data_IF_995097425901
#
_entry.id   IF_995097425901
#
_cell.length_a   1.000
_cell.length_b   1.000
_cell.length_c   1.000
_cell.angle_alpha   90.00
_cell.angle_beta   90.00
_cell.angle_gamma   90.00
#
_symmetry.space_group_name_H-M   'P 1'
#
loop_
_entity.id
_entity.type
_entity.pdbx_description
1 polymer ?
#
# COMPACT_ATOMS: atom_id res chain seq x y z
N UNK A 1 6.92 -15.55 11.76
CA UNK A 1 6.86 -15.75 9.96
C UNK A 1 4.92 -15.67 10.19
N UNK A 2 4.74 -14.40 9.45
CA UNK A 2 3.37 -14.42 9.22
C UNK A 2 3.07 -15.08 7.97
N UNK A 3 1.54 -15.35 8.20
CA UNK A 3 0.83 -16.31 7.43
C UNK A 3 1.10 -16.46 5.70
N UNK A 4 2.02 -14.84 5.11
CA UNK A 4 2.19 -14.50 4.44
C UNK A 4 3.73 -14.92 3.80
N UNK A 5 4.85 -14.72 4.51
CA UNK A 5 5.73 -15.60 4.04
C UNK A 5 5.12 -17.36 4.49
N UNK A 6 4.57 -17.62 5.05
CA UNK A 6 4.59 -19.70 4.55
C UNK A 6 3.59 -19.80 3.58
N UNK A 7 2.68 -18.96 3.13
CA UNK A 7 2.09 -19.12 1.90
C UNK A 7 2.74 -19.12 0.26
N UNK A 8 4.10 -18.14 0.64
CA UNK A 8 5.28 -17.82 -0.65
C UNK A 8 6.00 -19.24 -0.34
N UNK A 9 5.93 -19.73 0.47
CA UNK A 9 6.72 -21.09 1.23
C UNK A 9 5.84 -22.33 0.66
N UNK A 10 4.86 -22.29 0.60
CA UNK A 10 3.99 -23.52 -0.13
C UNK A 10 3.68 -23.28 -1.67
N UNK A 11 4.52 -22.10 -2.22
CA UNK A 11 3.62 -21.83 -4.07
C UNK A 11 2.18 -21.90 -3.40
N UNK A 12 1.54 -21.20 -3.39
CA UNK A 12 -0.21 -21.00 -3.55
C UNK A 12 -0.43 -19.57 -3.11
N UNK A 13 0.04 -18.62 -3.65
CA UNK A 13 -0.39 -17.21 -4.06
C UNK A 13 -1.49 -17.74 -4.85
N UNK A 14 -3.03 -17.30 -3.98
CA UNK A 14 -3.98 -17.06 -4.64
C UNK A 14 -4.37 -16.33 -5.63
N UNK A 15 -5.28 -16.03 -6.50
CA UNK A 15 -5.14 -15.27 -8.05
C UNK A 15 -5.90 -13.77 -7.24
N UNK A 16 -6.37 -13.37 -6.79
CA UNK A 16 -6.70 -12.71 -5.99
C UNK A 16 -6.26 -12.06 -4.64
N UNK A 17 -4.96 -12.67 -4.16
CA UNK A 17 -4.00 -12.07 -4.00
C UNK A 17 -2.72 -11.34 -4.72
N UNK A 18 -2.55 -12.06 -5.53
CA UNK A 18 -1.92 -11.61 -6.89
C UNK A 18 -2.49 -10.32 -7.40
N UNK A 19 -3.50 -9.86 -7.34
CA UNK A 19 -4.26 -8.74 -7.72
C UNK A 19 -3.66 -7.64 -6.50
N UNK A 20 -3.83 -8.16 -6.07
CA UNK A 20 -4.03 -7.18 -4.52
C UNK A 20 -2.14 -6.16 -4.50
N UNK A 21 -1.49 -7.38 -4.70
CA UNK A 21 0.00 -7.21 -4.74
C UNK A 21 0.20 -6.45 -6.19
N UNK A 22 -0.15 -6.91 -6.85
CA UNK A 22 0.13 -5.59 -8.42
C UNK A 22 -0.12 -4.62 -8.21
N UNK A 23 -1.55 -4.23 -7.53
CA UNK A 23 -2.02 -2.95 -7.55
C UNK A 23 -1.33 -2.14 -6.38
N UNK A 24 -0.71 -2.67 -5.21
CA UNK A 24 -0.25 -2.27 -4.06
C UNK A 24 1.30 -1.92 -4.61
N UNK A 25 2.37 -2.10 -5.68
CA UNK A 25 3.49 -1.58 -6.13
C UNK A 25 5.07 -2.53 -5.94
N UNK A 26 5.50 -2.43 -6.52
CA UNK A 26 6.67 -2.84 -5.41
C UNK A 26 7.05 -2.25 -4.28
N UNK A 27 7.09 -1.34 -3.89
CA UNK A 27 7.57 -1.25 -2.42
C UNK A 27 6.99 -1.65 -1.04
N UNK A 28 6.08 -2.24 -1.18
CA UNK A 28 4.88 -3.00 0.00
C UNK A 28 5.52 -4.51 0.17
N UNK A 29 6.12 -4.90 -1.38
CA UNK A 29 6.71 -6.69 -1.39
C UNK A 29 7.81 -6.33 -1.95
N UNK A 30 8.83 -7.63 -1.64
CA UNK A 30 9.79 -7.43 -2.47
C UNK A 30 9.83 -8.17 -4.38
N UNK A 31 10.97 -7.85 -4.94
CA UNK A 31 10.84 -7.54 -6.26
C UNK A 31 10.72 -9.65 -6.67
N UNK A 32 10.67 -10.27 -5.74
CA UNK A 32 10.63 -11.54 -6.11
C UNK A 32 8.82 -11.73 -6.13
N UNK A 33 8.48 -11.69 -5.21
CA UNK A 33 6.65 -11.20 -4.90
C UNK A 33 6.07 -11.05 -5.61
N UNK A 34 6.36 -9.54 -6.30
CA UNK A 34 5.82 -8.81 -7.27
C UNK A 34 5.85 -9.52 -7.92
N UNK A 35 7.15 -10.23 -9.37
CA UNK A 35 7.48 -11.18 -9.92
C UNK A 35 6.19 -11.89 -10.46
N UNK A 36 6.48 -12.82 -9.18
CA UNK A 36 5.15 -13.96 -9.06
C UNK A 36 3.51 -13.55 -8.90
N UNK A 37 3.67 -12.14 -8.14
CA UNK A 37 2.16 -12.10 -8.89
C UNK A 37 1.92 -11.55 -10.17
N UNK A 38 2.95 -11.16 -11.19
CA UNK A 38 2.65 -10.50 -12.40
C UNK A 38 2.41 -12.08 -13.20
N UNK A 39 3.03 -12.88 -12.99
CA UNK A 39 3.06 -14.07 -13.59
C UNK A 39 1.64 -14.98 -13.29
N UNK A 40 0.79 -15.23 -11.85
CA UNK A 40 -0.17 -15.30 -11.62
C UNK A 40 -1.38 -14.64 -12.57
N UNK A 41 -1.00 -13.11 -12.70
CA UNK A 41 -2.61 -12.43 -13.01
C UNK A 41 -2.20 -12.37 -14.60
N UNK A 42 -1.03 -12.68 -15.43
CA UNK A 42 -1.16 -12.79 -16.57
C UNK A 42 -1.08 -14.55 -17.11
N UNK A 43 -0.95 -15.30 -16.11
CA UNK A 43 -2.00 -16.72 -16.24
C UNK A 43 -3.21 -16.89 -16.76
N UNK A 44 -3.87 -16.01 -15.32
CA UNK A 44 -5.22 -15.96 -15.38
C UNK A 44 -6.16 -14.80 -16.29
N UNK A 45 -5.04 -14.12 -17.12
CA UNK A 45 -5.54 -12.64 -17.92
C UNK A 45 -5.57 -13.78 -18.87
N UNK A 46 -4.79 -14.66 -19.50
CA UNK A 46 -4.80 -15.26 -20.22
C UNK A 46 -5.83 -16.56 -20.61
N UNK A 47 -6.65 -17.07 -19.35
CA UNK A 47 -7.82 -18.00 -19.39
C UNK A 47 -9.05 -16.97 -19.35
N UNK A 48 -9.08 -15.64 -19.53
CA UNK A 48 -9.94 -15.05 -19.85
C UNK A 48 -10.63 -14.44 -18.74
N UNK A 49 -10.16 -14.35 -17.53
CA UNK A 49 -10.48 -13.71 -16.40
C UNK A 49 -10.63 -12.35 -16.51
N UNK A 50 -11.78 -11.71 -16.51
CA UNK A 50 -11.89 -10.16 -16.56
C UNK A 50 -10.95 -8.95 -15.75
N UNK A 51 -11.43 -9.48 -14.61
CA UNK A 51 -10.10 -8.87 -13.68
C UNK A 51 -9.02 -8.79 -13.77
N UNK A 52 -8.53 -9.97 -13.94
CA UNK A 52 -7.06 -9.90 -14.09
C UNK A 52 -6.39 -9.62 -15.32
N UNK A 53 -7.36 -9.83 -16.78
CA UNK A 53 -7.05 -9.22 -17.66
C UNK A 53 -7.49 -7.73 -17.44
N UNK A 54 -8.01 -7.15 -17.53
CA UNK A 54 -7.98 -5.67 -16.77
C UNK A 54 -6.78 -4.98 -16.00
N UNK A 55 -6.41 -6.17 -15.15
CA UNK A 55 -5.47 -5.35 -13.45
C UNK A 55 -3.68 -6.07 -14.69
N UNK A 56 -3.75 -6.55 -15.67
CA UNK A 56 -2.93 -7.18 -16.46
C UNK A 56 -2.84 -6.32 -17.54
N UNK A 57 -3.69 -5.21 -18.09
CA UNK A 57 -3.60 -4.57 -19.17
C UNK A 57 -3.60 -3.47 -18.78
N UNK A 58 -3.13 -2.78 -17.34
CA UNK A 58 -2.71 -1.80 -16.62
C UNK A 58 -1.53 -1.28 -16.24
N UNK A 59 -1.29 -3.07 -16.13
CA UNK A 59 0.26 -2.74 -15.64
C UNK A 59 1.48 -3.72 -16.96
N UNK A 60 0.72 -3.63 -17.59
CA UNK A 60 1.85 -3.94 -19.00
C UNK A 60 2.26 -3.20 -19.42
N UNK A 61 4.03 -3.04 -19.84
CA UNK A 61 4.38 -1.82 -20.70
C UNK A 61 4.45 -2.12 -22.10
N UNK A 62 3.81 -3.21 -22.73
CA UNK A 62 3.28 -3.73 -23.73
C UNK A 62 1.95 -3.35 -23.84
N UNK A 63 1.96 -2.07 -25.19
CA UNK A 63 0.96 -1.06 -25.62
C UNK A 63 0.00 -1.72 -26.35
N UNK A 64 0.45 -2.40 -27.29
CA UNK A 64 -0.72 -3.89 -27.99
C UNK A 64 -1.62 -4.65 -27.34
N UNK A 65 -0.66 -5.15 -26.08
CA UNK A 65 -1.55 -6.77 -25.36
C UNK A 65 -2.15 -5.54 -24.29
N UNK A 66 -1.86 -4.22 -23.69
CA UNK A 66 -2.41 -3.70 -22.53
C UNK A 66 -3.74 -3.31 -23.44
N UNK A 67 -4.12 -3.03 -24.71
CA UNK A 67 -5.33 -2.31 -25.05
C UNK A 67 -5.91 -3.58 -25.62
N UNK A 68 -5.35 -4.47 -26.39
CA UNK A 68 -6.39 -6.35 -25.85
C UNK A 68 -6.52 -6.41 -24.75
N UNK A 69 -6.11 -6.26 -23.98
CA UNK A 69 -6.69 -6.89 -22.46
C UNK A 69 -7.63 -5.76 -21.81
N UNK A 70 -7.85 -4.80 -21.85
CA UNK A 70 -8.07 -3.55 -21.43
C UNK A 70 -9.47 -3.86 -22.39
N UNK A 71 -9.84 -4.14 -23.94
CA UNK A 71 -10.66 -4.06 -24.15
C UNK A 71 -11.51 -5.46 -24.36
N UNK A 72 -11.18 -6.35 -24.18
CA UNK A 72 -11.63 -7.61 -23.78
C UNK A 72 -12.80 -7.34 -22.31
N UNK A 73 -12.20 -6.47 -21.08
CA UNK A 73 -12.58 -6.70 -19.82
C UNK A 73 -13.67 -5.59 -19.79
N UNK A 74 -13.32 -4.20 -20.60
CA UNK A 74 -13.74 -3.25 -19.85
C UNK A 74 -15.08 -2.88 -19.53
N UNK A 75 -16.46 -3.79 -20.75
CA UNK A 75 -17.43 -3.99 -19.99
C UNK A 75 -18.34 -4.56 -18.90
N UNK A 76 -17.07 -5.80 -19.22
CA UNK A 76 -17.28 -6.49 -17.72
C UNK A 76 -17.37 -5.54 -16.19
N UNK A 77 -15.77 -5.02 -16.78
CA UNK A 77 -15.36 -3.96 -14.92
C UNK A 77 -16.60 -3.11 -14.88
N UNK A 78 -17.21 -2.79 -15.91
CA UNK A 78 -17.74 -1.49 -15.81
C UNK A 78 -19.44 -2.00 -15.63
N UNK A 79 -19.55 -3.13 -15.76
CA UNK A 79 -21.02 -3.67 -14.93
C UNK A 79 -20.64 -4.26 -13.51
N UNK A 80 -19.31 -4.58 -13.00
CA UNK A 80 -19.24 -4.52 -11.81
C UNK A 80 -19.09 -3.82 -11.22
N UNK A 81 -18.69 -3.04 -11.57
CA UNK A 81 -18.43 -1.32 -10.57
C UNK A 81 -20.24 -0.60 -10.79
N UNK A 82 -20.82 -0.70 -12.26
CA UNK A 82 -22.16 0.22 -11.46
C UNK A 82 -23.17 -0.62 -11.94
N UNK A 83 -23.34 -2.27 -11.28
CA UNK A 83 -24.91 -2.69 -11.47
C UNK A 83 -23.90 -3.64 -9.61
N UNK A 84 -22.95 -3.78 -9.67
CA UNK A 84 -22.59 -4.25 -8.41
C UNK A 84 -21.69 -3.67 -7.26
N UNK A 85 -21.90 -2.43 -7.58
CA UNK A 85 -21.27 -1.18 -6.55
C UNK A 85 -19.82 -2.07 -5.72
N UNK A 86 -19.31 -2.38 -6.57
CA UNK A 86 -17.80 -2.90 -6.61
C UNK A 86 -16.60 -2.33 -5.70
N UNK A 87 -16.12 -1.93 -5.08
CA UNK A 87 -14.77 -0.91 -4.81
C UNK A 87 -14.06 -0.93 -5.28
N UNK A 88 -13.51 -2.49 -5.73
CA UNK A 88 -12.15 -3.13 -6.24
C UNK A 88 -12.49 -2.37 -8.31
N UNK A 89 -13.51 -2.62 -8.47
CA UNK A 89 -13.98 -2.47 -9.86
C UNK A 89 -13.91 -0.87 -10.27
N UNK A 90 -14.21 -0.31 -9.52
CA UNK A 90 -14.78 1.66 -9.36
C UNK A 90 -12.66 1.92 -9.01
N UNK A 91 -12.03 1.00 -8.47
CA UNK A 91 -10.85 1.78 -8.40
C UNK A 91 -10.21 1.43 -9.67
N UNK A 92 -10.46 0.55 -10.21
CA UNK A 92 -9.35 0.21 -11.72
C UNK A 92 -9.83 0.77 -13.16
N UNK A 93 -11.20 1.09 -13.22
CA UNK A 93 -11.56 1.93 -13.50
C UNK A 93 -10.99 3.65 -13.22
N UNK A 94 -11.00 3.97 -12.06
CA UNK A 94 -9.80 5.11 -11.81
C UNK A 94 -8.60 5.42 -12.35
N UNK A 95 -8.14 4.40 -12.34
CA UNK A 95 -6.47 4.22 -12.70
C UNK A 95 -6.80 3.92 -14.26
N UNK A 96 -7.33 3.52 -15.20
CA UNK A 96 -7.54 3.82 -16.64
C UNK A 96 -7.54 4.59 -17.52
N UNK A 97 -8.70 6.07 -16.47
CA UNK A 97 -9.37 7.12 -16.87
C UNK A 97 -8.62 7.99 -16.25
N UNK A 98 -8.17 7.85 -15.41
CA UNK A 98 -7.50 8.87 -14.65
C UNK A 98 -8.94 9.78 -13.74
N UNK A 99 -9.49 9.39 -13.38
CA UNK A 99 -11.37 9.64 -13.02
C UNK A 99 -11.14 9.87 -11.59
N UNK A 100 -10.88 10.86 -11.08
CA UNK A 100 -11.56 11.68 -9.75
C UNK A 100 -12.86 10.76 -8.73
N UNK A 101 -13.80 10.64 -9.57
CA UNK A 101 -15.21 10.49 -9.40
C UNK A 101 -15.09 8.67 -9.11
N UNK A 102 -14.79 8.04 -9.85
CA UNK A 102 -14.50 6.62 -9.66
C UNK A 102 -13.65 6.36 -8.45
N UNK A 103 -12.50 6.89 -8.17
CA UNK A 103 -11.51 6.84 -7.37
C UNK A 103 -12.63 7.23 -6.07
N UNK A 104 -12.79 8.15 -5.66
CA UNK A 104 -14.09 8.67 -4.54
C UNK A 104 -14.71 7.18 -4.11
N UNK A 105 -15.67 7.00 -5.63
CA UNK A 105 -16.60 5.70 -5.16
C UNK A 105 -15.92 4.50 -4.76
N UNK A 106 -14.76 4.48 -5.19
CA UNK A 106 -13.81 2.96 -4.47
C UNK A 106 -13.53 3.48 -3.06
N UNK A 107 -13.05 4.87 -2.35
CA UNK A 107 -12.79 4.90 -1.26
C UNK A 107 -14.14 4.40 -0.68
N UNK A 108 -15.23 4.69 -1.00
CA UNK A 108 -16.61 5.48 -0.02
C UNK A 108 -16.65 3.84 0.26
N UNK A 109 -16.85 2.86 -1.11
CA UNK A 109 -16.64 1.26 -0.82
C UNK A 109 -15.42 0.64 0.31
N UNK A 110 -14.84 1.28 0.65
CA UNK A 110 -13.91 0.74 1.17
C UNK A 110 -12.48 0.15 0.73
N UNK A 111 -12.65 0.47 -0.77
CA UNK A 111 -11.24 -0.27 -1.27
C UNK A 111 -10.23 0.75 -0.73
N UNK A 112 -8.75 -0.47 -0.49
CA UNK A 112 -7.80 0.39 0.22
C UNK A 112 -7.06 1.10 -0.45
N UNK A 113 -6.49 0.81 -1.98
CA UNK A 113 -5.66 1.38 -2.49
C UNK A 113 -6.22 2.56 -2.81
N UNK A 114 -7.57 2.83 -3.22
CA UNK A 114 -8.09 4.56 -2.94
C UNK A 114 -8.25 5.02 -2.17
N UNK A 115 -8.31 4.34 -0.39
CA UNK A 115 -8.38 5.35 0.38
C UNK A 115 -6.63 5.83 0.43
N UNK A 116 -5.68 5.26 0.26
CA UNK A 116 -4.43 5.74 0.24
C UNK A 116 -3.92 6.57 -0.89
N UNK A 117 -4.82 6.36 -1.96
CA UNK A 117 -4.34 7.35 -2.81
C UNK A 117 -5.37 8.84 -2.43
N UNK A 118 -6.51 8.75 -2.63
CA UNK A 118 -7.31 10.08 -2.12
C UNK A 118 -6.47 10.60 -0.87
N UNK A 119 -6.16 10.17 0.78
CA UNK A 119 -5.46 10.38 1.23
C UNK A 119 -4.28 11.19 1.33
N UNK A 120 -3.04 10.54 -0.22
CA UNK A 120 -1.84 11.33 -0.36
C UNK A 120 -2.38 12.54 -1.07
N UNK A 121 -3.05 12.66 -2.00
CA UNK A 121 -3.73 13.45 -2.94
C UNK A 121 -4.03 14.81 -2.41
N UNK A 122 -5.11 14.12 -1.16
CA UNK A 122 -5.10 15.46 -0.04
C UNK A 122 -4.16 16.31 0.55
N UNK A 123 -3.30 14.64 0.69
CA UNK A 123 -1.68 16.13 1.37
C UNK A 123 -1.07 16.83 -0.18
N UNK A 124 -1.17 16.06 -1.29
CA UNK A 124 -0.37 17.15 -2.12
C UNK A 124 -1.31 18.42 -2.41
N UNK A 125 -2.85 18.23 -2.24
CA UNK A 125 -3.26 20.08 -2.59
C UNK A 125 -3.39 20.68 -1.19
N UNK A 126 -3.16 19.92 0.31
CA UNK A 126 -2.75 20.79 1.18
C UNK A 126 -1.34 21.80 1.03
N UNK A 127 -0.46 21.06 0.45
CA UNK A 127 0.85 22.07 0.20
C UNK A 127 0.99 22.59 -0.95
N UNK A 128 0.23 22.14 -1.70
CA UNK A 128 0.33 22.99 -3.49
C UNK A 128 -0.75 23.99 -3.51
N UNK A 129 -1.71 24.15 -2.80
CA UNK A 129 -3.16 24.83 -3.48
C UNK A 129 -3.77 25.66 -2.13
N UNK A 130 -3.48 25.35 -0.72
CA UNK A 130 -4.14 26.12 0.38
C UNK A 130 -4.00 27.56 0.40
N UNK A 131 -2.56 27.94 0.25
CA UNK A 131 -1.83 29.33 0.23
C UNK A 131 -1.76 29.77 1.81
N UNK A 132 -2.54 30.67 2.31
CA UNK A 132 -2.99 31.27 3.48
C UNK A 132 -4.05 30.67 4.23
N UNK A 133 -5.25 29.89 3.57
CA UNK A 133 -6.10 29.39 4.01
C UNK A 133 -6.06 28.20 4.82
N UNK A 134 -5.71 28.87 6.10
CA UNK A 134 -5.57 27.68 7.41
C UNK A 134 -6.68 26.75 7.30
N UNK A 135 -8.10 26.80 7.39
CA UNK A 135 -9.25 26.23 7.84
C UNK A 135 -9.93 25.79 6.27
N UNK A 136 -9.58 25.87 5.03
CA UNK A 136 -9.23 24.78 4.32
C UNK A 136 -8.39 24.04 4.18
N UNK A 137 -6.83 24.27 4.59
CA UNK A 137 -5.48 23.34 4.84
C UNK A 137 -6.04 22.11 5.85
N UNK A 138 -6.12 22.65 7.24
CA UNK A 138 -7.11 21.61 7.90
C UNK A 138 -8.20 20.41 7.84
N UNK A 139 -9.27 21.48 6.60
CA UNK A 139 -10.12 20.51 6.51
C UNK A 139 -9.02 19.22 5.71
N UNK A 140 -8.93 19.73 4.88
CA UNK A 140 -7.97 18.74 3.90
C UNK A 140 -7.45 17.86 4.39
N UNK A 141 -6.38 18.13 5.29
CA UNK A 141 -5.30 17.12 6.17
C UNK A 141 -6.74 16.35 7.20
N UNK A 142 -7.82 16.56 7.64
CA UNK A 142 -8.26 15.92 8.24
C UNK A 142 -8.88 14.63 7.60
N UNK A 143 -9.36 15.27 5.91
CA UNK A 143 -9.32 14.16 5.39
C UNK A 143 -8.92 12.95 4.76
N UNK A 144 -7.68 13.75 5.00
CA UNK A 144 -6.45 12.72 4.47
C UNK A 144 -6.11 11.32 5.82
N UNK A 145 -5.91 12.04 6.68
CA UNK A 145 -5.78 11.43 8.12
C UNK A 145 -7.15 10.17 8.43
N UNK A 146 -8.53 10.72 8.09
CA UNK A 146 -9.99 10.11 8.05
C UNK A 146 -9.61 8.86 7.16
N UNK A 147 -9.01 8.81 5.69
CA UNK A 147 -8.65 8.17 4.68
C UNK A 147 -7.77 6.67 5.29
N UNK A 148 -6.52 7.34 5.57
CA UNK A 148 -5.82 6.31 6.11
C UNK A 148 -6.03 5.72 7.36
N UNK A 149 -6.95 6.07 8.18
CA UNK A 149 -7.52 5.52 9.60
C UNK A 149 -8.28 4.75 9.31
N UNK A 150 -9.12 4.56 7.72
CA UNK A 150 -10.40 3.67 7.16
C UNK A 150 -9.34 2.92 6.54
N UNK A 151 -7.93 2.95 5.99
CA UNK A 151 -7.51 1.90 5.40
C UNK A 151 -6.40 0.82 6.56
N UNK A 152 -6.11 1.83 7.63
CA UNK A 152 -6.02 0.49 9.10
C UNK A 152 -6.58 -0.10 9.55
N UNK A 153 -8.01 -0.56 9.30
CA UNK A 153 -9.08 -1.25 9.69
C UNK A 153 -9.59 -2.51 9.07
N UNK A 154 -8.37 -2.39 8.06
CA UNK A 154 -8.16 -3.66 6.82
C UNK A 154 -6.96 -4.07 7.00
N UNK A 155 -6.11 -3.53 7.93
CA UNK A 155 -4.52 -4.11 8.36
C UNK A 155 -3.79 -3.63 6.76
N UNK A 156 -3.92 -2.81 6.50
CA UNK A 156 -3.40 -2.61 4.99
C UNK A 156 -1.49 -1.58 5.77
N UNK A 157 -0.47 -2.25 5.23
CA UNK A 157 0.29 -1.68 5.96
C UNK A 157 0.79 -0.61 5.40
N UNK A 158 0.53 0.02 3.96
CA UNK A 158 0.67 1.58 3.29
C UNK A 158 -0.16 2.18 4.33
N UNK A 159 -1.59 1.84 4.90
CA UNK A 159 -2.16 2.56 5.55
C UNK A 159 -1.77 3.23 6.88
N UNK A 160 -1.20 2.50 7.69
CA UNK A 160 -0.53 2.33 9.02
C UNK A 160 0.78 3.56 8.80
N UNK A 161 1.90 2.88 7.91
CA UNK A 161 2.96 4.01 7.60
C UNK A 161 1.99 5.80 7.33
N UNK A 162 1.26 5.84 6.35
CA UNK A 162 0.62 7.20 6.15
C UNK A 162 -0.09 7.58 7.36
N UNK A 163 -1.02 6.97 8.52
CA UNK A 163 -1.44 7.12 9.53
C UNK A 163 -0.33 7.49 10.72
N UNK A 164 0.66 7.08 10.81
CA UNK A 164 2.30 7.22 11.52
C UNK A 164 2.40 8.55 11.25
N UNK A 165 2.46 8.63 9.79
CA UNK A 165 2.87 10.10 9.64
C UNK A 165 2.23 10.85 9.67
N UNK A 166 0.80 10.94 9.93
CA UNK A 166 0.18 11.78 10.42
C UNK A 166 0.26 12.43 11.92
N UNK A 167 0.40 11.38 12.31
CA UNK A 167 0.61 11.80 14.02
C UNK A 167 1.83 12.22 14.53
N UNK A 168 3.17 11.99 13.23
CA UNK A 168 4.45 12.47 13.59
C UNK A 168 4.22 13.86 12.91
N UNK A 169 3.82 14.05 12.14
CA UNK A 169 3.83 15.79 11.47
C UNK A 169 2.52 16.95 11.66
N UNK A 170 0.99 15.99 12.63
CA UNK A 170 0.52 16.46 12.98
C UNK A 170 -0.58 17.12 11.65
N UNK A 171 -0.80 16.12 10.64
CA UNK A 171 -1.68 16.06 9.66
C UNK A 171 -3.05 15.18 9.89
N UNK A 172 -4.00 16.52 10.45
CA UNK A 172 -4.85 16.51 10.37
C UNK A 172 -5.88 15.80 11.58
N UNK A 173 -4.69 15.54 12.97
CA UNK A 173 -4.91 15.39 14.09
C UNK A 173 -3.51 15.95 14.73
N UNK A 174 -3.70 16.32 16.48
CA UNK A 174 -2.74 16.73 17.17
C UNK A 174 -1.21 15.83 17.36
N UNK A 175 -0.23 16.34 16.82
CA UNK A 175 1.11 15.54 16.60
C UNK A 175 1.23 14.26 17.79
N UNK A 176 1.85 13.39 17.55
CA UNK A 176 1.65 12.32 18.45
C UNK A 176 2.82 11.06 18.17
N UNK A 177 4.03 11.53 18.84
CA UNK A 177 5.23 10.92 18.27
C UNK A 177 5.15 9.00 18.94
N UNK A 178 4.42 8.50 19.79
CA UNK A 178 4.36 7.22 20.48
C UNK A 178 3.17 6.78 19.45
N UNK A 179 2.19 7.58 18.89
CA UNK A 179 0.77 7.00 18.02
C UNK A 179 1.93 6.78 16.83
N UNK A 180 2.28 7.54 16.19
CA UNK A 180 3.54 7.33 15.41
C UNK A 180 3.85 6.06 15.15
N UNK A 181 4.64 6.01 16.14
CA UNK A 181 5.33 4.43 16.57
C UNK A 181 4.80 3.36 16.66
N UNK A 182 3.52 3.38 17.28
CA UNK A 182 2.70 2.33 17.53
C UNK A 182 2.43 2.22 15.71
N UNK A 183 1.99 3.11 14.90
CA UNK A 183 1.60 2.52 13.71
C UNK A 183 2.92 1.89 12.87
N UNK A 184 4.14 2.45 12.93
CA UNK A 184 4.90 2.09 12.12
C UNK A 184 5.42 1.02 12.28
N UNK A 185 5.09 0.93 13.90
CA UNK A 185 5.43 -0.84 14.52
C UNK A 185 4.15 -2.12 13.58
N UNK A 186 3.14 -1.53 13.69
CA UNK A 186 2.38 -2.34 12.89
C UNK A 186 2.16 -2.63 11.49
N UNK A 187 2.83 -1.60 10.48
CA UNK A 187 3.30 -1.87 9.72
C UNK A 187 4.66 -2.95 9.47
N UNK A 188 5.64 -2.38 10.06
CA UNK A 188 6.75 -3.14 10.16
C UNK A 188 6.18 -4.75 10.68
N UNK A 189 5.29 -4.93 11.09
CA UNK A 189 5.16 -6.68 11.86
C UNK A 189 4.25 -6.47 10.51
N UNK A 190 3.41 -6.07 9.42
CA UNK A 190 3.27 -6.57 8.43
C UNK A 190 4.01 -6.71 7.10
N UNK A 191 5.21 -6.34 7.52
CA UNK A 191 6.43 -6.44 6.37
C UNK A 191 7.14 -5.14 5.55
N UNK A 192 6.46 -4.12 6.18
CA UNK A 192 6.58 -3.14 5.39
C UNK A 192 7.83 -2.26 5.85
N UNK A 193 9.21 -2.04 4.27
CA UNK A 193 10.12 -2.01 5.36
C UNK A 193 10.97 -0.56 5.13
N UNK A 194 9.75 0.39 4.30
CA UNK A 194 9.98 2.03 5.16
C UNK A 194 9.23 1.97 6.57
N UNK A 195 8.23 0.98 6.96
CA UNK A 195 8.04 1.09 8.60
C UNK A 195 9.10 0.78 9.54
N UNK A 196 10.11 -0.27 9.25
CA UNK A 196 10.90 -0.80 9.30
C UNK A 196 12.41 0.33 9.63
N UNK A 197 12.31 1.09 8.72
CA UNK A 197 13.20 2.09 8.69
C UNK A 197 13.08 3.50 9.75
N UNK A 198 10.98 3.41 9.56
CA UNK A 198 10.90 4.63 10.54
C UNK A 198 10.96 4.27 11.69
N UNK A 199 10.95 3.00 12.26
CA UNK A 199 11.19 2.43 13.78
C UNK A 199 12.96 2.39 13.99
N UNK A 200 13.61 1.85 12.90
CA UNK A 200 14.91 2.59 12.96
C UNK A 200 15.15 3.82 13.65
N UNK A 201 15.01 4.60 12.93
CA UNK A 201 14.83 6.09 13.44
C UNK A 201 14.18 6.73 14.87
N UNK A 202 13.33 5.63 15.01
CA UNK A 202 12.71 6.16 16.22
C UNK A 202 13.47 5.92 17.14
N UNK A 203 13.86 4.75 17.16
CA UNK A 203 14.71 3.52 18.38
C UNK A 203 16.04 4.63 18.57
N UNK A 204 17.02 5.38 17.21
CA UNK A 204 17.92 5.66 17.23
C UNK A 204 18.14 6.96 18.09
N UNK A 205 17.14 8.29 17.45
CA UNK A 205 16.61 9.03 18.07
C UNK A 205 16.01 9.72 19.49
N UNK A 206 15.14 8.53 19.78
CA UNK A 206 14.32 8.55 21.11
C UNK A 206 12.84 9.24 20.40
N UNK A 207 12.09 9.17 19.50
CA UNK A 207 11.33 9.90 19.19
C UNK A 207 10.18 9.31 19.10
N UNK A 208 9.78 9.23 20.09
CA UNK A 208 8.12 9.04 20.71
C UNK A 208 8.41 7.41 21.28
N UNK A 209 9.43 6.67 21.38
CA UNK A 209 10.31 5.61 22.21
C UNK A 209 11.94 5.80 23.09
N UNK A 210 12.18 5.32 24.14
CA UNK A 210 13.42 5.42 24.77
C UNK A 210 14.27 5.03 23.61
N UNK A 211 15.53 5.26 23.57
CA UNK A 211 16.54 5.19 22.69
C UNK A 211 16.98 4.21 22.62
N UNK A 212 16.98 3.41 21.87
CA UNK A 212 17.64 2.23 21.44
C UNK A 212 18.25 0.84 20.69
N UNK A 213 19.97 1.58 20.77
CA UNK A 213 20.55 1.14 19.38
C UNK A 213 20.39 -0.51 18.89
N UNK A 214 20.19 -1.29 19.74
CA UNK A 214 19.78 -2.84 19.22
C UNK A 214 18.58 -2.76 18.84
N UNK A 215 17.45 -2.67 19.34
CA UNK A 215 16.40 -2.48 18.37
C UNK A 215 16.71 -1.49 17.01
N UNK A 216 17.13 -0.56 17.30
CA UNK A 216 17.18 -0.32 15.82
C UNK A 216 18.29 -0.30 14.78
N UNK A 217 19.28 -1.06 14.98
CA UNK A 217 19.71 -1.92 14.65
C UNK A 217 19.27 -2.79 13.56
N UNK A 218 18.32 -3.54 14.65
CA UNK A 218 17.62 -4.74 14.21
C UNK A 218 16.28 -4.58 13.27
N UNK A 219 15.41 -3.48 13.24
CA UNK A 219 14.84 -2.84 12.30
C UNK A 219 15.54 -2.36 10.88
N UNK A 220 16.68 -1.83 11.15
CA UNK A 220 17.25 -1.31 10.04
C UNK A 220 17.76 -3.03 9.51
N UNK A 221 18.25 -3.98 9.67
CA UNK A 221 18.22 -4.86 9.17
C UNK A 221 17.75 -5.81 8.73
N UNK A 222 16.46 -6.00 9.40
CA UNK A 222 14.75 -6.32 8.78
C UNK A 222 14.87 -5.19 7.51
N UNK A 223 15.09 -4.00 7.19
CA UNK A 223 14.38 -3.35 6.02
C UNK A 223 15.36 -3.65 5.00
N UNK A 224 16.55 -4.08 5.11
CA UNK A 224 17.25 -4.45 4.31
C UNK A 224 17.80 -5.60 3.41
N UNK A 225 17.06 -6.44 5.01
CA UNK A 225 16.90 -7.93 4.56
C UNK A 225 15.87 -8.06 3.29
N UNK A 226 14.85 -7.85 4.14
CA UNK A 226 13.47 -7.45 2.57
C UNK A 226 13.49 -6.96 1.08
N UNK A 227 15.00 -5.74 1.05
CA UNK A 227 15.36 -5.44 -0.27
C UNK A 227 16.54 -6.37 -0.80
N UNK A 228 16.09 -7.39 -0.38
CA UNK A 228 17.17 -8.41 -0.96
C UNK A 228 18.87 -8.47 -0.30
N UNK A 229 19.18 -7.80 0.59
CA UNK A 229 20.20 -7.62 1.48
C UNK A 229 21.15 -9.02 2.36
N UNK A 230 21.52 -9.63 1.01
CA UNK A 230 21.68 -11.25 1.95
C UNK A 230 22.97 -10.75 3.06
N UNK A 231 24.18 -9.93 3.21
CA UNK A 231 24.43 -10.11 5.07
C UNK A 231 23.87 -9.30 6.13
N UNK A 232 22.40 -8.73 5.70
CA UNK A 232 21.49 -8.27 6.63
C UNK A 232 20.39 -9.59 6.38
N UNK A 233 20.39 -10.34 6.10
CA UNK A 233 19.90 -11.57 5.80
C UNK A 233 20.34 -12.64 6.95
N UNK A 234 21.74 -12.66 6.84
CA UNK A 234 22.87 -13.38 7.59
C UNK A 234 23.47 -13.26 8.81
N UNK A 235 22.63 -12.03 8.82
CA UNK A 235 22.97 -11.68 10.17
C UNK A 235 21.45 -11.75 11.08
N UNK A 236 20.11 -11.05 10.20
CA UNK A 236 19.06 -11.93 11.29
C UNK A 236 19.34 -13.16 11.74
N UNK A 237 19.96 -14.09 10.87
CA UNK A 237 19.89 -15.89 10.97
C UNK A 237 20.46 -15.64 12.48
N UNK A 238 21.52 -15.30 12.76
CA UNK A 238 22.86 -15.40 13.73
C UNK A 238 22.61 -15.04 15.07
N UNK A 239 21.34 -13.83 14.99
CA UNK A 239 20.74 -13.72 16.33
C UNK A 239 19.42 -14.53 16.60
N UNK A 240 19.25 -15.37 16.49
CA UNK A 240 17.63 -15.84 16.35
C UNK A 240 18.11 -16.91 17.31
N UNK A 241 19.20 -17.40 17.53
CA UNK A 241 19.67 -18.53 18.18
C UNK A 241 20.06 -17.44 19.68
#
# INVERSE_FOLDING_TARGET
MTILAVACLLGAMSSSDAVVRLLNAPTSCGAKVYAEAREIVARDAKAGKPLQQFVYGVTTDDKELAKRYLDASRDKIRELAERKDNPLAWYLLSVEKNDFGCLQKAADGGNVQALNALGSIAISEAFERTGTDTNRLERILKRSFDCFRRATKQRDPNGFVNLGTCYLRGFGCPPDREMAVKCYRAAAELGHPEAMDNLSAAYQFGHGVEKDAERSLYWAMRARALRGDRAAATWLRTRKN
#
